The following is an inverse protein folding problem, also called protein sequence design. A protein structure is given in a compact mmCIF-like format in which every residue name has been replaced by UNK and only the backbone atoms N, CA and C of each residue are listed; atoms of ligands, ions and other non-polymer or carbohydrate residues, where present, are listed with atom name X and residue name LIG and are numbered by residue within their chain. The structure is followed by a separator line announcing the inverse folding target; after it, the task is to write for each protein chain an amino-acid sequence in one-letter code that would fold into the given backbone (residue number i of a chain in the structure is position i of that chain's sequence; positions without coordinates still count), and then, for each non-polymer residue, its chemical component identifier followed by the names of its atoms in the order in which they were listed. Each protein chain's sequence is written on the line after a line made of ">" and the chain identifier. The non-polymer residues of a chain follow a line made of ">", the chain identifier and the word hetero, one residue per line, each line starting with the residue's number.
data_IF_617256367819
#
_entry.id   IF_617256367819
#
_cell.length_a   1.000
_cell.length_b   1.000
_cell.length_c   1.000
_cell.angle_alpha   90.00
_cell.angle_beta   90.00
_cell.angle_gamma   90.00
#
_symmetry.space_group_name_H-M   'P 1'
#
loop_
_entity.id
_entity.type
_entity.pdbx_description
1 polymer ?
#
# COMPACT_ATOMS: atom_id res chain seq x y z
N UNK A 1 1.66 -3.91 -3.03
CA UNK A 1 0.29 -3.52 -4.23
C UNK A 1 0.62 -5.57 -4.74
N UNK A 2 1.25 -5.91 -5.39
CA UNK A 2 2.00 -7.19 -6.07
C UNK A 2 1.67 -8.02 -4.64
N UNK A 3 1.77 -8.10 -3.73
CA UNK A 3 1.80 -9.05 -2.56
C UNK A 3 -0.19 -9.08 -2.56
N UNK A 4 -0.85 -8.04 -2.06
CA UNK A 4 -2.30 -7.95 -2.10
C UNK A 4 -2.99 -8.55 -3.02
N UNK A 5 -2.17 -8.68 -4.49
CA UNK A 5 -2.67 -9.87 -5.37
C UNK A 5 -3.08 -10.81 -5.24
N UNK A 6 -1.80 -11.58 -4.83
CA UNK A 6 -1.57 -12.70 -4.26
C UNK A 6 -3.35 -14.02 -3.39
N UNK A 7 -3.74 -14.97 -3.89
CA UNK A 7 -4.48 -15.62 -3.51
C UNK A 7 -3.89 -16.42 -1.71
N UNK A 8 -2.92 -16.48 -1.64
CA UNK A 8 -1.90 -17.07 -1.02
C UNK A 8 -1.03 -15.61 -0.39
N UNK A 9 -0.59 -15.29 0.78
CA UNK A 9 0.26 -14.29 0.79
C UNK A 9 1.63 -15.05 2.09
N UNK A 10 2.55 -15.25 2.49
CA UNK A 10 3.71 -15.70 2.94
C UNK A 10 4.78 -14.80 3.39
N UNK A 11 4.98 -15.16 4.41
CA UNK A 11 5.98 -13.87 4.91
C UNK A 11 7.07 -14.55 5.60
N UNK A 12 8.81 -14.18 5.67
CA UNK A 12 9.46 -14.44 6.51
C UNK A 12 9.12 -13.51 8.06
N UNK A 13 9.67 -14.38 9.16
CA UNK A 13 9.42 -13.65 10.74
C UNK A 13 9.72 -11.98 10.28
N UNK A 14 11.09 -12.12 9.38
CA UNK A 14 11.76 -10.83 10.15
C UNK A 14 11.99 -9.86 8.76
N UNK A 15 10.90 -10.22 7.96
CA UNK A 15 10.07 -9.42 6.92
C UNK A 15 9.51 -8.02 7.26
N UNK A 16 9.94 -6.95 7.09
CA UNK A 16 9.12 -5.72 7.09
C UNK A 16 8.40 -5.15 5.73
N UNK A 17 7.79 -4.74 5.62
CA UNK A 17 6.43 -3.99 4.78
C UNK A 17 6.45 -2.56 4.70
N UNK A 18 6.90 -1.60 3.76
CA UNK A 18 6.66 -0.62 3.32
C UNK A 18 5.28 -0.66 2.21
N UNK A 19 4.26 0.22 2.87
CA UNK A 19 3.16 0.91 2.74
C UNK A 19 3.43 2.19 2.80
N UNK A 20 2.77 2.66 1.34
CA UNK A 20 2.64 4.07 1.10
C UNK A 20 1.19 4.26 -0.23
N UNK A 21 0.68 5.30 -0.16
CA UNK A 21 0.04 5.78 -1.57
C UNK A 21 1.61 5.65 -2.61
N UNK A 22 0.62 5.86 -3.97
CA UNK A 22 1.35 6.43 -5.30
C UNK A 22 1.91 7.58 -4.78
N UNK A 23 3.37 7.79 -5.43
CA UNK A 23 3.95 9.02 -5.22
C UNK A 23 4.65 9.26 -6.40
N UNK A 24 4.95 10.13 -7.19
CA UNK A 24 5.54 10.46 -8.19
C UNK A 24 6.54 12.00 -7.92
N UNK A 25 7.63 11.76 -7.87
CA UNK A 25 8.75 12.82 -8.07
C UNK A 25 8.26 13.53 -9.21
N UNK A 26 7.80 15.02 -9.32
CA UNK A 26 8.02 15.98 -11.08
C UNK A 26 9.38 16.41 -10.49
N UNK A 27 10.02 16.37 -11.64
CA UNK A 27 11.25 17.18 -11.79
C UNK A 27 11.44 18.07 -13.40
N UNK A 28 11.29 18.73 -13.16
CA UNK A 28 10.65 19.93 -14.84
C UNK A 28 9.85 20.97 -14.81
N UNK A 29 9.54 21.92 -16.08
CA UNK A 29 8.60 22.80 -16.19
C UNK A 29 7.47 21.82 -16.61
N UNK A 30 6.77 21.92 -15.59
CA UNK A 30 5.04 21.24 -16.45
C UNK A 30 3.77 22.29 -16.13
N UNK A 31 3.38 22.60 -17.26
CA UNK A 31 1.94 23.51 -17.82
C UNK A 31 1.34 22.83 -16.63
N UNK A 32 0.22 24.14 -16.53
CA UNK A 32 -1.13 23.16 -15.54
C UNK A 32 -1.83 22.16 -16.19
N UNK A 33 -2.24 21.84 -17.63
CA UNK A 33 -2.69 20.74 -17.95
C UNK A 33 -1.71 19.35 -17.97
N UNK A 34 -0.58 19.60 -17.32
CA UNK A 34 0.01 18.24 -16.84
C UNK A 34 -0.09 17.95 -15.85
N UNK A 35 -0.25 18.47 -15.07
CA UNK A 35 -0.53 18.96 -13.53
C UNK A 35 -1.91 18.58 -13.23
N UNK A 36 -2.50 18.83 -14.13
CA UNK A 36 -3.69 18.40 -14.03
C UNK A 36 -4.34 16.82 -13.99
N UNK A 37 -3.66 16.76 -15.63
CA UNK A 37 -3.75 15.06 -16.07
C UNK A 37 -2.82 14.49 -15.03
N UNK A 38 -1.91 14.65 -14.62
CA UNK A 38 -1.27 13.49 -13.50
C UNK A 38 -1.85 13.51 -12.27
N UNK A 39 -2.24 14.82 -11.64
CA UNK A 39 -2.74 14.76 -10.18
C UNK A 39 -4.46 13.74 -10.49
N UNK A 40 -5.37 13.60 -11.16
CA UNK A 40 -5.96 12.83 -11.41
C UNK A 40 -5.96 11.37 -11.82
N UNK A 41 -4.74 11.21 -12.52
CA UNK A 41 -4.69 9.91 -12.55
C UNK A 41 -3.63 9.56 -11.02
N UNK A 42 -3.17 10.41 -10.27
CA UNK A 42 -2.64 9.51 -9.14
C UNK A 42 -3.51 9.69 -8.35
N UNK A 43 -4.65 10.20 -8.28
CA UNK A 43 -5.83 10.13 -7.44
C UNK A 43 -6.83 9.53 -7.57
N UNK A 44 -6.96 8.65 -8.61
CA UNK A 44 -7.65 7.72 -9.65
C UNK A 44 -6.98 6.14 -9.52
N UNK A 45 -5.56 6.26 -9.12
CA UNK A 45 -4.34 5.27 -9.06
C UNK A 45 -5.30 5.19 -7.16
N UNK A 46 -4.87 6.48 -6.35
CA UNK A 46 -4.65 5.95 -5.13
C UNK A 46 -5.91 5.21 -4.35
N UNK A 47 -7.00 5.47 -5.35
CA UNK A 47 -8.54 5.53 -4.89
C UNK A 47 -8.36 4.08 -5.02
N UNK A 48 -8.29 3.30 -6.17
CA UNK A 48 -8.11 2.00 -6.63
C UNK A 48 -6.91 1.64 -5.69
N UNK A 49 -6.33 1.55 -4.78
CA UNK A 49 -5.26 0.92 -4.15
C UNK A 49 -5.95 1.12 -2.82
N UNK A 50 -6.55 1.77 -2.54
CA UNK A 50 -7.60 1.68 -0.54
C UNK A 50 -8.52 0.87 -1.56
N UNK A 51 -9.62 0.82 -2.66
CA UNK A 51 -9.82 -0.39 -2.76
C UNK A 51 -10.25 -1.62 -2.96
N UNK A 52 -8.49 -1.50 -2.88
CA UNK A 52 -7.98 -3.27 -3.18
C UNK A 52 -7.58 -3.63 -1.43
N UNK A 53 -6.95 -2.58 -0.82
CA UNK A 53 -6.66 -2.83 0.91
C UNK A 53 -7.61 -3.01 1.64
N UNK A 54 -9.13 -2.81 1.18
CA UNK A 54 -10.61 -2.81 1.68
C UNK A 54 -11.20 -4.30 1.37
N UNK A 55 -10.73 -4.79 0.34
CA UNK A 55 -11.16 -5.93 -0.27
C UNK A 55 -10.43 -7.18 0.04
N UNK A 56 -8.79 -6.96 0.27
CA UNK A 56 -8.25 -8.15 0.56
C UNK A 56 -7.44 -8.06 2.23
N UNK A 57 -7.78 -7.08 2.85
CA UNK A 57 -7.07 -7.12 4.17
C UNK A 57 -8.43 -6.70 5.25
N UNK A 58 -8.40 -6.93 6.60
CA UNK A 58 -9.25 -7.13 7.68
C UNK A 58 -9.10 -5.37 8.26
N UNK A 59 -8.36 -4.24 7.80
CA UNK A 59 -8.16 -3.12 7.66
C UNK A 59 -9.15 -2.49 7.74
N UNK A 60 -9.76 -1.90 9.09
CA UNK A 60 -10.76 -0.31 9.01
C UNK A 60 -10.12 0.79 8.11
N UNK A 61 -11.69 1.38 7.71
CA UNK A 61 -11.21 2.64 6.81
C UNK A 61 -10.24 3.69 7.07
N UNK A 62 -9.99 4.45 8.51
CA UNK A 62 -9.31 4.78 8.92
C UNK A 62 -7.93 4.31 8.87
N UNK A 63 -8.03 2.82 9.60
CA UNK A 63 -6.06 2.46 9.13
C UNK A 63 -6.13 2.64 8.08
N UNK A 64 -6.41 1.94 7.06
CA UNK A 64 -6.52 2.58 5.51
C UNK A 64 -5.62 3.78 4.97
N UNK A 65 -6.83 4.80 5.14
CA UNK A 65 -6.01 6.09 5.24
C UNK A 65 -5.08 6.63 5.88
N UNK A 66 -4.71 5.76 7.48
CA UNK A 66 -3.66 6.12 8.03
C UNK A 66 -2.30 5.65 7.27
N UNK A 67 -2.20 4.27 6.74
CA UNK A 67 -1.65 3.67 5.99
C UNK A 67 -1.32 4.18 4.79
N UNK A 68 -2.09 4.42 4.00
CA UNK A 68 -1.69 5.50 2.69
C UNK A 68 -1.84 6.83 2.59
N UNK A 69 -1.46 7.52 3.87
CA UNK A 69 -1.07 8.63 4.14
C UNK A 69 0.37 9.04 3.28
N UNK A 70 0.49 10.86 3.77
CA UNK A 70 1.78 11.12 2.79
C UNK A 70 3.12 10.24 3.57
N UNK A 71 2.81 9.44 4.69
CA UNK A 71 4.07 8.62 5.26
C UNK A 71 4.38 7.63 4.68
N UNK A 72 5.97 7.28 4.85
CA UNK A 72 5.83 6.10 4.40
C UNK A 72 6.17 5.16 5.79
N UNK A 73 5.13 4.56 5.91
CA UNK A 73 4.96 3.71 7.30
C UNK A 73 5.11 1.92 6.96
N UNK A 74 6.30 1.56 7.36
CA UNK A 74 7.22 0.69 7.85
C UNK A 74 6.15 -0.46 8.81
N UNK A 75 5.80 -1.65 8.16
CA UNK A 75 5.15 -2.76 9.55
C UNK A 75 5.64 -3.90 9.34
N UNK A 76 5.89 -4.11 10.94
CA UNK A 76 6.42 -5.63 11.14
C UNK A 76 5.63 -6.86 10.16
N UNK A 77 6.35 -8.32 10.26
CA UNK A 77 5.36 -9.57 9.54
C UNK A 77 4.41 -9.94 10.45
N UNK A 78 4.27 -9.32 11.89
CA UNK A 78 3.40 -9.83 12.83
C UNK A 78 2.30 -8.69 12.57
N UNK A 79 2.61 -7.25 12.52
CA UNK A 79 1.82 -6.31 12.26
C UNK A 79 0.83 -6.69 11.06
N UNK A 80 1.34 -7.37 9.92
CA UNK A 80 1.01 -7.49 8.37
C UNK A 80 0.24 -8.93 9.09
N UNK A 81 0.12 -9.91 9.48
CA UNK A 81 -0.23 -11.05 9.96
C UNK A 81 -1.74 -10.53 10.27
N UNK A 82 -1.89 -9.46 10.91
CA UNK A 82 -2.85 -9.28 12.57
C UNK A 82 -3.85 -8.55 11.55
N UNK A 83 -2.81 -7.23 10.40
CA UNK A 83 -3.96 -7.03 9.59
C UNK A 83 -4.59 -7.54 8.65
N UNK A 84 -4.12 -8.99 7.87
CA UNK A 84 -4.59 -9.35 7.08
C UNK A 84 -3.81 -8.65 5.68
N UNK A 85 -2.65 -8.36 5.65
CA UNK A 85 -1.72 -7.98 4.45
C UNK A 85 -0.98 -9.71 4.42
N UNK A 86 -0.65 -10.07 4.98
CA UNK A 86 -0.04 -11.71 4.84
C UNK A 86 -1.22 -12.44 5.61
N UNK A 87 -1.27 -14.08 5.13
CA UNK A 87 -1.82 -15.33 5.34
C UNK A 87 -1.12 -15.79 6.51
N UNK A 88 0.32 -16.10 6.01
CA UNK A 88 0.96 -17.08 7.21
C UNK A 88 2.53 -16.19 7.50
N UNK A 89 3.24 -16.65 8.36
CA UNK A 89 4.75 -16.18 8.40
C UNK A 89 5.38 -17.80 8.76
N UNK A 90 6.41 -17.41 7.63
CA UNK A 90 7.54 -18.80 7.76
C UNK A 90 9.13 -18.58 8.88
N UNK A 91 9.04 -19.51 9.75
CA UNK A 91 9.87 -19.55 10.61
C UNK A 91 11.65 -19.60 9.49
N UNK A 92 12.77 -19.41 9.89
CA UNK A 92 13.83 -20.59 9.01
C UNK A 92 14.38 -20.97 10.21
N UNK A 93 13.78 -22.21 10.11
CA UNK A 93 14.92 -23.10 10.67
C UNK A 93 16.65 -23.37 10.22
#
# INVERSE_FOLDING_TARGET
>A
TVLLAGSKRICFENTTFLVHRMTYPFDGEMSEYDLEEKTTFFRTGNTKVKTLYKKETRLSDAEIERLLSKDWIVITAEEAIEKGIVHEIMELE
#
